data_IF_375205717348
#
_entry.id   IF_375205717348
#
_cell.length_a   1.000
_cell.length_b   1.000
_cell.length_c   1.000
_cell.angle_alpha   90.00
_cell.angle_beta   90.00
_cell.angle_gamma   90.00
#
_symmetry.space_group_name_H-M   'P 1'
#
loop_
_entity.id
_entity.type
_entity.pdbx_description
1 polymer ?
#
# COMPACT_ATOMS: atom_id res chain seq x y z
N UNK A 1 3.87 26.75 19.44
CA UNK A 1 3.74 25.16 18.48
C UNK A 1 2.52 24.82 18.09
N UNK A 2 2.35 24.43 17.19
CA UNK A 2 1.52 23.72 16.30
C UNK A 2 1.72 22.52 15.95
N UNK A 3 0.91 21.99 17.06
CA UNK A 3 1.03 20.65 17.51
C UNK A 3 0.58 19.88 15.83
N UNK A 4 1.28 19.65 14.91
CA UNK A 4 1.10 19.33 13.90
C UNK A 4 0.69 17.89 14.13
N UNK A 5 -1.29 17.42 13.77
CA UNK A 5 -1.14 16.14 14.24
C UNK A 5 -0.48 15.46 13.66
N UNK A 6 0.39 14.47 14.17
CA UNK A 6 1.28 13.36 13.52
C UNK A 6 0.26 12.21 13.89
N UNK A 7 0.14 11.10 12.57
CA UNK A 7 -0.37 10.01 12.58
C UNK A 7 0.55 8.94 12.19
N UNK A 8 0.34 7.47 12.08
CA UNK A 8 1.03 6.50 12.00
C UNK A 8 0.59 5.41 11.14
N UNK A 9 0.82 5.00 10.32
CA UNK A 9 0.28 3.72 9.33
C UNK A 9 1.28 2.75 9.48
N UNK A 10 0.79 2.18 10.21
CA UNK A 10 1.66 0.31 10.42
C UNK A 10 0.01 -0.31 9.74
N UNK A 11 1.25 -1.43 9.70
CA UNK A 11 0.24 -2.80 8.43
C UNK A 11 0.81 -4.27 8.57
N UNK A 12 0.30 -5.53 8.58
CA UNK A 12 0.94 -6.84 8.39
C UNK A 12 0.77 -7.75 7.18
N UNK A 13 2.36 -8.06 6.81
CA UNK A 13 2.42 -8.64 5.52
C UNK A 13 1.93 -10.15 5.71
N UNK A 14 0.92 -10.75 5.35
CA UNK A 14 0.66 -11.86 5.07
C UNK A 14 1.03 -12.67 3.91
N UNK A 15 0.96 -14.27 4.34
CA UNK A 15 1.08 -14.96 2.72
C UNK A 15 0.20 -15.85 2.79
N UNK A 16 -0.58 -15.82 1.68
CA UNK A 16 -1.78 -17.31 1.99
C UNK A 16 -1.26 -17.66 0.51
N UNK A 17 0.67 -18.34 0.75
CA UNK A 17 0.79 -19.55 -0.30
C UNK A 17 0.93 -20.93 0.37
N UNK A 18 0.43 -21.51 1.29
CA UNK A 18 1.32 -22.51 1.87
C UNK A 18 2.42 -22.92 2.11
N UNK A 19 3.14 -21.71 2.58
CA UNK A 19 3.97 -21.67 3.37
C UNK A 19 5.14 -22.15 1.70
N UNK A 20 4.86 -21.52 0.48
CA UNK A 20 5.79 -21.64 -0.70
C UNK A 20 7.61 -21.44 -0.49
N UNK A 21 8.15 -21.97 -1.15
CA UNK A 21 9.93 -22.31 -0.50
C UNK A 21 9.75 -20.94 -2.22
N UNK A 22 9.25 -20.43 -3.16
CA UNK A 22 10.21 -19.46 -4.02
C UNK A 22 9.52 -18.29 -3.77
N UNK A 23 9.32 -18.04 -2.39
CA UNK A 23 8.70 -16.57 -1.83
C UNK A 23 9.97 -15.89 -1.88
N UNK A 24 9.09 -14.30 -2.51
CA UNK A 24 10.50 -13.22 -2.57
C UNK A 24 11.10 -13.29 -1.00
N UNK A 25 12.07 -12.63 -1.19
CA UNK A 25 13.02 -12.38 0.25
C UNK A 25 12.77 -10.88 0.40
N UNK A 26 12.22 -9.85 0.21
CA UNK A 26 11.22 -8.32 -0.28
C UNK A 26 10.68 -8.38 -0.76
N UNK A 27 9.61 -7.45 -0.14
CA UNK A 27 8.67 -6.87 -0.67
C UNK A 27 8.52 -5.14 -0.76
N UNK A 28 8.20 -4.32 -1.84
CA UNK A 28 8.40 -2.97 -1.66
C UNK A 28 6.33 -2.76 -1.02
N UNK A 29 6.52 -1.78 -0.29
CA UNK A 29 4.81 -1.47 0.22
C UNK A 29 5.01 0.39 -0.09
N UNK A 30 4.70 0.97 -1.03
CA UNK A 30 4.18 2.45 -1.25
C UNK A 30 3.16 3.09 -0.39
N UNK A 31 3.32 3.87 0.20
CA UNK A 31 2.56 4.80 0.79
C UNK A 31 2.03 5.95 0.44
N UNK A 32 0.92 5.94 0.03
CA UNK A 32 0.07 6.92 -0.86
C UNK A 32 -0.42 7.76 0.17
N UNK A 33 -0.28 9.80 0.32
CA UNK A 33 -1.42 10.78 0.61
C UNK A 33 -1.53 10.81 -0.20
N UNK A 34 -3.13 10.81 -0.71
CA UNK A 34 -4.19 12.03 -1.48
C UNK A 34 -3.95 10.87 -2.21
N UNK A 35 -4.08 9.39 -2.94
CA UNK A 35 -3.27 8.80 -4.16
C UNK A 35 -1.77 9.18 -4.75
N UNK A 36 -0.95 9.61 -4.05
CA UNK A 36 0.21 10.13 -4.56
C UNK A 36 1.29 9.23 -3.90
N UNK A 37 1.87 8.29 -4.25
CA UNK A 37 3.10 7.90 -3.58
C UNK A 37 4.18 8.96 -3.21
N UNK A 38 4.41 9.14 -1.67
CA UNK A 38 5.45 9.41 -0.72
C UNK A 38 6.33 9.08 -0.27
N UNK A 39 6.09 7.77 0.01
CA UNK A 39 7.26 6.98 0.42
C UNK A 39 6.70 5.27 0.39
N UNK A 40 8.21 4.99 0.25
CA UNK A 40 8.35 3.60 -0.08
C UNK A 40 9.03 2.88 0.91
N UNK A 41 8.62 2.10 1.83
CA UNK A 41 9.24 1.02 2.56
C UNK A 41 9.48 -0.43 2.38
N UNK A 42 10.81 -0.99 2.14
CA UNK A 42 10.47 -2.73 1.74
C UNK A 42 10.63 -3.39 3.29
N UNK A 43 9.73 -4.17 2.81
CA UNK A 43 9.37 -5.14 3.70
C UNK A 43 9.61 -6.63 3.38
N UNK A 44 10.49 -7.29 4.40
CA UNK A 44 10.98 -8.75 4.47
C UNK A 44 11.19 -9.87 5.55
N UNK A 45 11.27 -10.83 5.71
CA UNK A 45 11.02 -11.83 6.83
C UNK A 45 12.10 -11.22 7.44
N UNK A 46 13.08 -10.42 7.47
CA UNK A 46 13.92 -10.12 8.43
C UNK A 46 12.92 -8.99 9.52
N UNK A 47 12.11 -8.11 8.63
CA UNK A 47 11.08 -6.87 9.55
C UNK A 47 10.07 -8.03 9.88
N UNK A 48 10.00 -9.46 10.00
CA UNK A 48 8.36 -10.45 10.23
C UNK A 48 7.41 -9.92 9.71
N UNK A 49 7.71 -9.25 7.97
CA UNK A 49 6.72 -9.34 7.19
C UNK A 49 6.37 -7.70 7.66
N UNK A 50 6.31 -7.29 8.65
CA UNK A 50 5.43 -5.99 9.42
C UNK A 50 6.54 -4.36 9.00
N UNK A 51 5.30 -3.32 8.67
CA UNK A 51 5.90 -2.13 8.29
C UNK A 51 5.05 -1.07 9.16
N UNK A 52 6.20 -0.46 9.14
CA UNK A 52 5.24 1.15 10.01
C UNK A 52 5.99 2.84 9.16
N UNK A 53 4.76 3.43 8.78
CA UNK A 53 5.67 5.06 8.40
C UNK A 53 5.04 5.27 9.64
N UNK A 54 5.97 6.59 10.37
CA UNK A 54 5.70 7.16 11.62
C UNK A 54 5.57 8.90 10.69
N UNK A 55 5.27 9.89 11.75
CA UNK A 55 5.64 11.09 11.10
C UNK A 55 5.28 11.69 9.96
N UNK A 56 3.96 10.98 9.99
CA UNK A 56 2.94 11.71 8.88
C UNK A 56 2.11 12.38 9.19
N UNK A 57 1.81 13.62 8.78
CA UNK A 57 1.44 14.72 8.93
C UNK A 57 -0.31 14.29 8.37
N UNK A 58 -0.84 14.58 9.76
CA UNK A 58 -2.53 13.96 9.91
C UNK A 58 -3.90 15.30 8.45
N UNK A 59 -2.80 16.39 8.98
CA UNK A 59 -3.55 17.32 8.06
C UNK A 59 -2.92 18.61 7.12
N UNK A 60 -3.09 19.18 6.16
CA UNK A 60 -2.20 20.04 5.53
C UNK A 60 -2.22 21.50 6.10
N UNK A 61 -1.38 22.33 5.26
CA UNK A 61 -1.61 23.56 5.58
C UNK A 61 -3.01 24.53 6.11
N UNK A 62 -4.05 23.75 5.69
CA UNK A 62 -5.57 24.81 5.28
C UNK A 62 -6.33 23.27 6.92
N UNK A 63 -5.19 22.81 7.30
CA UNK A 63 -6.49 21.48 8.30
C UNK A 63 -7.49 21.13 7.53
N UNK A 64 -7.47 20.50 6.03
CA UNK A 64 -7.77 19.19 5.78
C UNK A 64 -7.13 18.37 6.00
N UNK A 65 -8.06 17.00 6.70
CA UNK A 65 -7.23 15.51 6.98
C UNK A 65 -6.79 15.04 5.28
N UNK A 66 -5.50 14.91 6.27
CA UNK A 66 -4.94 13.50 4.42
C UNK A 66 -5.49 12.13 4.81
N UNK A 67 -6.07 11.83 3.47
CA UNK A 67 -5.46 10.61 3.76
C UNK A 67 -4.71 9.45 2.92
N UNK A 68 -4.41 8.67 4.36
CA UNK A 68 -3.43 7.38 3.85
C UNK A 68 -4.23 6.29 3.08
N UNK A 69 -2.97 5.70 2.08
CA UNK A 69 -3.49 4.20 2.24
C UNK A 69 -1.77 3.68 1.53
N UNK A 70 -2.03 2.42 1.39
CA UNK A 70 -1.24 1.57 1.46
C UNK A 70 -1.28 0.64 0.20
N UNK A 71 -0.24 0.17 -0.40
CA UNK A 71 -0.35 -0.15 -1.88
C UNK A 71 0.98 -1.19 -2.06
N UNK A 72 0.91 -2.32 -2.13
CA UNK A 72 2.31 -3.24 -2.74
C UNK A 72 2.36 -3.12 -3.73
N UNK A 73 3.75 -2.92 -4.39
CA UNK A 73 3.64 -3.10 -5.62
C UNK A 73 3.86 -5.04 -6.08
N UNK A 74 3.65 -4.97 -7.38
CA UNK A 74 3.39 -6.62 -8.36
C UNK A 74 4.39 -7.10 -7.74
N UNK A 75 3.70 -8.27 -7.02
CA UNK A 75 4.76 -9.63 -6.83
C UNK A 75 4.45 -10.48 -8.23
N UNK A 76 5.92 -11.22 -8.43
CA UNK A 76 5.59 -12.09 -9.68
C UNK A 76 4.95 -13.38 -8.79
N UNK A 77 3.63 -13.82 -9.43
CA UNK A 77 3.25 -14.78 -9.21
C UNK A 77 1.93 -15.25 -7.94
N UNK A 78 1.94 -14.29 -7.39
CA UNK A 78 1.04 -13.54 -6.20
C UNK A 78 0.03 -12.27 -6.81
N UNK A 79 -1.22 -12.62 -6.13
CA UNK A 79 -2.68 -11.73 -6.04
C UNK A 79 -2.25 -10.99 -4.53
N UNK A 80 -2.11 -9.64 -4.77
CA UNK A 80 -2.42 -8.82 -3.64
C UNK A 80 -3.76 -7.93 -3.09
N UNK A 81 -3.81 -8.25 -2.07
CA UNK A 81 -5.17 -7.54 -1.49
C UNK A 81 -4.58 -6.64 -0.20
N UNK A 82 -5.43 -5.48 0.00
CA UNK A 82 -5.50 -4.44 0.93
C UNK A 82 -6.08 -4.72 1.78
N UNK A 83 -6.14 -4.60 2.48
CA UNK A 83 -7.95 -4.81 3.87
C UNK A 83 -7.03 -3.36 4.98
N UNK A 84 -7.62 -2.18 4.90
CA UNK A 84 -7.09 -1.40 5.63
C UNK A 84 -5.72 -0.88 5.21
N UNK A 85 -4.72 -1.33 5.80
CA UNK A 85 -3.60 -1.46 5.99
C UNK A 85 -2.60 -2.55 6.05
N UNK A 86 -3.41 -3.71 6.53
CA UNK A 86 -2.83 -4.86 6.30
C UNK A 86 -2.89 -5.81 4.64
N UNK A 87 -1.66 -6.47 3.97
CA UNK A 87 -1.83 -6.95 2.62
C UNK A 87 -1.87 -8.19 2.85
N UNK A 88 -2.93 -8.86 2.23
CA UNK A 88 -1.91 -10.11 2.12
C UNK A 88 -1.75 -10.55 0.58
N UNK A 89 -0.96 -11.68 0.39
CA UNK A 89 -0.43 -12.35 -0.80
C UNK A 89 -0.86 -13.41 -1.09
N UNK A 90 -1.86 -13.78 -1.78
CA UNK A 90 -2.19 -15.23 -1.92
C UNK A 90 -1.14 -15.47 -3.34
N UNK A 91 -1.06 -17.02 -3.33
CA UNK A 91 -0.58 -17.25 -4.51
C UNK A 91 -1.09 -17.26 -5.51
N UNK A 92 -0.74 -17.04 -6.85
CA UNK A 92 -1.77 -17.24 -7.93
C UNK A 92 -1.11 -18.78 -8.82
N UNK A 93 -2.15 -19.63 -8.40
CA UNK A 93 -1.49 -21.22 -8.93
C UNK A 93 -1.81 -20.77 -11.04
N UNK A 94 -1.52 -21.70 -11.33
CA UNK A 94 -1.61 -21.09 -13.17
C UNK A 94 -2.83 -21.05 -13.65
N UNK A 95 -3.95 -21.31 -12.87
CA UNK A 95 -5.37 -21.87 -13.06
C UNK A 95 -6.47 -20.66 -12.69
N UNK A 96 -6.02 -19.36 -12.71
CA UNK A 96 -6.84 -18.09 -12.17
C UNK A 96 -6.27 -16.76 -12.09
N UNK A 97 -6.58 -16.55 -14.03
CA UNK A 97 -6.53 -15.13 -14.16
C UNK A 97 -7.21 -14.42 -13.95
N UNK A 98 -6.81 -13.30 -12.88
CA UNK A 98 -8.09 -12.23 -12.53
C UNK A 98 -7.23 -11.14 -11.67
N UNK A 99 -6.00 -10.80 -12.42
CA UNK A 99 -5.14 -9.62 -11.96
C UNK A 99 -5.44 -8.24 -12.87
N UNK A 100 -6.48 -7.68 -13.20
CA UNK A 100 -7.08 -6.90 -13.34
C UNK A 100 -7.47 -6.18 -12.34
N UNK A 101 -6.27 -5.32 -11.72
CA UNK A 101 -5.98 -4.16 -11.13
C UNK A 101 -6.47 -2.63 -12.74
N UNK A 102 -7.31 -2.27 -12.43
CA UNK A 102 -7.50 -1.41 -12.87
C UNK A 102 -6.73 -0.24 -11.67
N UNK A 103 -5.97 0.10 -11.99
CA UNK A 103 -5.69 1.62 -11.85
C UNK A 103 -6.77 2.41 -12.50
N UNK A 104 -7.42 2.83 -12.38
CA UNK A 104 -8.09 4.04 -12.49
C UNK A 104 -6.97 5.44 -12.28
N UNK A 105 -5.88 5.43 -12.40
CA UNK A 105 -4.90 6.47 -12.73
C UNK A 105 -6.34 7.69 -13.43
N UNK A 106 -7.32 7.70 -12.59
CA UNK A 106 -8.02 8.71 -13.13
C UNK A 106 -7.16 10.65 -12.81
N UNK A 107 -5.96 10.39 -13.54
CA UNK A 107 -5.60 11.71 -13.64
C UNK A 107 -6.80 12.23 -14.85
N UNK A 108 -7.78 12.53 -14.21
CA UNK A 108 -8.82 13.33 -14.74
C UNK A 108 -8.89 14.45 -14.42
N UNK A 109 -7.76 15.14 -14.97
CA UNK A 109 -8.14 17.02 -15.10
C UNK A 109 -8.92 17.27 -15.75
N UNK A 110 -10.31 16.89 -15.82
CA UNK A 110 -11.58 16.96 -16.34
C UNK A 110 -12.46 18.13 -15.50
N UNK A 111 -11.79 19.60 -16.10
CA UNK A 111 -13.02 20.73 -16.13
C UNK A 111 -13.37 21.05 -17.28
N UNK A 112 -14.85 20.67 -17.34
CA UNK A 112 -15.80 21.98 -17.89
C UNK A 112 -16.48 22.35 -16.92
N UNK A 113 -16.63 23.39 -16.15
CA UNK A 113 -17.62 24.35 -15.53
C UNK A 113 -18.47 25.16 -16.54
N UNK A 114 -19.49 24.39 -16.57
CA UNK A 114 -20.76 25.49 -16.80
C UNK A 114 -21.80 25.49 -15.27
#
# INVERSE_FOLDING_TARGET
NTKVGETKVEGTKTWNDNNATDRPSTIKVDLLQNGKVIDTKEVSKATNWKYTFEKLQAYDTNGVAYKYEVKEQPVDGYKSEVNGYDITNTKVGETKVEGTKTWNDNNATDRPST
#
